data_IF_037470501190
#
_entry.id   IF_037470501190
#
_cell.length_a   1.000
_cell.length_b   1.000
_cell.length_c   1.000
_cell.angle_alpha   90.00
_cell.angle_beta   90.00
_cell.angle_gamma   90.00
#
_symmetry.space_group_name_H-M   'P 1'
#
loop_
_entity.id
_entity.type
_entity.pdbx_description
1 polymer ?
#
# COMPACT_ATOMS: atom_id res chain seq x y z
N UNK A 1 7.63 3.76 -4.22
CA UNK A 1 6.89 4.18 -5.46
C UNK A 1 5.70 4.48 -5.67
N UNK A 2 5.20 5.33 -5.91
CA UNK A 2 3.40 5.16 -6.15
C UNK A 2 2.97 5.61 -7.43
N UNK A 3 1.54 5.02 -7.88
CA UNK A 3 1.39 4.80 -9.29
C UNK A 3 0.45 5.47 -9.53
N UNK A 4 -0.20 6.70 -10.11
CA UNK A 4 -1.03 7.46 -10.25
C UNK A 4 -1.78 6.83 -11.43
N UNK A 5 -3.28 6.95 -11.90
CA UNK A 5 -4.47 7.03 -12.76
C UNK A 5 -5.38 7.41 -12.23
N UNK A 6 -5.90 7.97 -13.71
CA UNK A 6 -7.50 8.77 -13.42
C UNK A 6 -8.44 7.71 -13.76
N UNK A 7 -7.95 6.33 -14.60
CA UNK A 7 -8.88 5.59 -14.81
C UNK A 7 -9.42 4.21 -13.88
N UNK A 8 -9.77 3.62 -13.98
CA UNK A 8 -10.02 2.45 -12.71
C UNK A 8 -9.91 1.30 -13.37
N UNK A 9 -9.63 0.74 -14.50
CA UNK A 9 -9.52 -0.56 -15.12
C UNK A 9 -7.73 -0.82 -15.05
N UNK A 10 -6.86 -0.42 -15.24
CA UNK A 10 -5.75 -0.74 -15.61
C UNK A 10 -4.29 -1.06 -13.83
N UNK A 11 -5.02 -0.29 -12.69
CA UNK A 11 -4.49 -0.39 -11.68
C UNK A 11 -4.08 -1.80 -11.33
N UNK A 12 -5.35 -2.35 -10.53
CA UNK A 12 -5.44 -3.65 -10.31
C UNK A 12 -4.77 -5.08 -11.07
N UNK A 13 -4.82 -4.80 -12.41
CA UNK A 13 -4.17 -5.47 -13.13
C UNK A 13 -2.57 -5.50 -13.63
N UNK A 14 -2.07 -4.25 -13.55
CA UNK A 14 -1.04 -4.10 -13.17
C UNK A 14 -0.04 -4.69 -11.79
N UNK A 15 -0.95 -3.93 -11.04
CA UNK A 15 -0.32 -5.11 -9.36
C UNK A 15 -0.61 -6.41 -9.58
N UNK A 16 -1.94 -7.37 -10.09
CA UNK A 16 -1.67 -8.44 -10.21
C UNK A 16 -0.87 -9.08 -11.10
N UNK A 17 -0.11 -8.24 -12.08
CA UNK A 17 1.58 -8.96 -12.97
C UNK A 17 1.84 -8.87 -12.23
N UNK A 18 2.72 -7.69 -11.31
CA UNK A 18 3.21 -7.53 -10.35
C UNK A 18 3.43 -8.58 -9.35
N UNK A 19 2.35 -9.11 -9.15
CA UNK A 19 1.97 -10.25 -7.60
C UNK A 19 2.09 -11.53 -8.55
N UNK A 20 2.33 -11.19 -9.97
CA UNK A 20 2.47 -12.78 -10.30
C UNK A 20 1.10 -13.65 -10.82
N UNK A 21 -0.07 -13.37 -10.41
CA UNK A 21 -1.33 -13.43 -9.76
C UNK A 21 -1.56 -13.84 -11.90
N UNK A 22 -1.25 -12.66 -12.85
CA UNK A 22 -1.57 -12.86 -13.94
C UNK A 22 0.19 -12.77 -14.89
N UNK A 23 0.23 -13.19 -16.23
CA UNK A 23 1.09 -13.18 -16.64
C UNK A 23 1.01 -11.87 -17.86
N UNK A 24 2.14 -11.17 -18.36
CA UNK A 24 2.10 -10.18 -19.57
C UNK A 24 1.63 -11.16 -20.90
N UNK A 25 0.74 -10.80 -21.72
CA UNK A 25 1.10 -10.96 -23.11
C UNK A 25 2.00 -11.22 -23.82
N UNK A 26 2.90 -10.09 -23.71
CA UNK A 26 4.21 -9.89 -24.38
C UNK A 26 5.65 -9.25 -23.26
N UNK A 27 6.51 -9.23 -22.95
CA UNK A 27 7.39 -8.57 -22.40
C UNK A 27 7.74 -9.59 -21.46
N UNK A 28 8.17 -8.47 -20.28
CA UNK A 28 8.47 -9.39 -18.63
C UNK A 28 8.74 -8.70 -17.48
N UNK A 29 8.75 -8.42 -16.56
CA UNK A 29 8.98 -8.40 -14.90
C UNK A 29 9.93 -8.62 -14.15
N UNK A 30 11.01 -7.66 -14.06
CA UNK A 30 12.48 -7.83 -13.83
C UNK A 30 12.41 -7.25 -12.04
N UNK A 31 13.06 -7.93 -11.14
CA UNK A 31 13.11 -7.82 -10.16
C UNK A 31 14.39 -7.37 -10.12
N UNK A 32 15.45 -6.41 -9.69
CA UNK A 32 16.80 -6.60 -9.46
C UNK A 32 17.46 -7.62 -10.68
N UNK A 33 17.41 -6.60 -11.95
CA UNK A 33 17.02 -7.30 -12.88
C UNK A 33 16.97 -9.24 -13.11
N UNK A 34 16.05 -9.31 -12.35
CA UNK A 34 16.04 -10.45 -12.48
C UNK A 34 14.13 -11.01 -12.70
N UNK A 35 13.69 -12.21 -13.68
CA UNK A 35 12.84 -12.44 -13.81
C UNK A 35 12.03 -12.55 -12.57
N UNK A 36 10.99 -12.09 -12.67
CA UNK A 36 9.91 -11.96 -11.71
C UNK A 36 9.68 -13.62 -10.74
N UNK A 37 9.29 -14.28 -11.15
CA UNK A 37 9.70 -16.07 -10.80
C UNK A 37 10.44 -16.47 -10.57
N UNK A 38 11.64 -16.35 -10.87
CA UNK A 38 13.24 -16.36 -10.29
C UNK A 38 14.14 -15.76 -9.34
N UNK A 39 13.40 -13.97 -9.37
CA UNK A 39 13.86 -13.32 -8.49
C UNK A 39 13.93 -13.94 -7.17
N UNK A 40 13.18 -14.69 -6.52
CA UNK A 40 13.35 -15.03 -4.79
C UNK A 40 12.67 -13.99 -4.03
N UNK A 41 11.64 -13.04 -4.53
CA UNK A 41 11.12 -12.03 -3.78
C UNK A 41 10.11 -12.06 -3.63
N UNK A 42 9.57 -12.07 -2.13
CA UNK A 42 8.20 -12.44 -1.69
C UNK A 42 8.02 -11.21 -1.65
N UNK A 43 6.40 -10.71 -2.39
CA UNK A 43 5.59 -10.32 -2.62
C UNK A 43 4.30 -9.83 -1.84
N UNK A 44 4.10 -8.98 -0.92
CA UNK A 44 2.92 -9.14 -0.38
C UNK A 44 1.95 -8.14 -0.80
N UNK A 45 0.54 -8.70 -1.17
CA UNK A 45 -0.39 -7.66 -1.81
C UNK A 45 -2.09 -7.52 -0.39
N UNK A 46 -1.44 -6.14 -0.76
CA UNK A 46 -3.06 -5.72 0.00
C UNK A 46 -3.83 -5.10 -0.67
N UNK A 47 -4.78 -5.69 -0.75
CA UNK A 47 -6.04 -6.01 -2.13
C UNK A 47 -6.99 -4.50 -1.25
N UNK A 48 -7.29 -3.65 -2.44
CA UNK A 48 -8.64 -2.50 -2.02
C UNK A 48 -9.23 -2.48 -0.93
N UNK A 49 -10.08 -3.61 -0.38
CA UNK A 49 -10.59 -4.05 0.85
C UNK A 49 -9.14 -4.97 2.17
N UNK A 50 -9.96 -4.83 3.11
CA UNK A 50 -9.13 -5.48 4.04
C UNK A 50 -9.16 -6.80 3.71
N UNK A 51 -10.24 -7.63 3.28
CA UNK A 51 -10.49 -8.95 3.30
C UNK A 51 -10.41 -9.55 4.51
N UNK A 52 -10.19 -9.07 5.82
CA UNK A 52 -10.52 -10.04 6.98
C UNK A 52 -11.40 -11.05 6.58
N UNK A 53 -11.18 -12.18 7.26
CA UNK A 53 -12.30 -12.81 7.46
C UNK A 53 -13.45 -12.90 8.55
N UNK A 54 -14.50 -12.50 8.54
CA UNK A 54 -15.72 -11.98 9.75
C UNK A 54 -15.62 -13.24 10.73
N UNK A 55 -15.90 -14.55 10.27
CA UNK A 55 -15.81 -15.57 11.43
C UNK A 55 -14.87 -15.55 11.73
N UNK A 56 -13.28 -15.47 11.69
CA UNK A 56 -12.36 -14.83 12.72
C UNK A 56 -12.10 -13.68 13.62
N UNK A 57 -11.15 -13.93 14.90
CA UNK A 57 -10.76 -13.29 15.33
C UNK A 57 -9.29 -12.30 14.63
N UNK A 58 -9.13 -10.97 15.15
CA UNK A 58 -7.95 -10.50 14.39
C UNK A 58 -7.04 -11.45 14.52
N UNK A 59 -6.75 -12.14 15.41
CA UNK A 59 -5.26 -12.43 15.99
C UNK A 59 -5.62 -13.82 14.87
N UNK A 60 -6.63 -14.71 14.83
CA UNK A 60 -6.87 -15.26 13.71
C UNK A 60 -6.43 -14.97 12.46
N UNK A 61 -7.19 -13.71 12.30
CA UNK A 61 -6.54 -13.52 10.34
C UNK A 61 -5.31 -13.17 10.41
N UNK A 62 -4.80 -12.49 11.38
CA UNK A 62 -3.29 -12.01 11.47
C UNK A 62 -2.24 -13.55 10.87
N UNK A 63 -2.51 -14.33 12.12
CA UNK A 63 -2.08 -16.41 11.52
C UNK A 63 -1.93 -16.47 10.34
N UNK A 64 -3.65 -16.19 9.33
CA UNK A 64 -3.88 -16.71 8.51
C UNK A 64 -2.65 -17.42 7.25
N UNK A 65 -2.25 -16.34 7.37
CA UNK A 65 -0.71 -16.67 5.60
C UNK A 65 0.36 -17.73 6.38
N UNK A 66 0.43 -17.35 7.84
CA UNK A 66 1.84 -18.14 8.50
C UNK A 66 1.22 -19.73 8.58
N UNK A 67 -0.26 -19.87 8.70
CA UNK A 67 -0.89 -21.08 9.17
C UNK A 67 -0.66 -21.73 7.39
N UNK A 68 -1.24 -21.19 6.41
CA UNK A 68 -1.11 -21.24 5.02
C UNK A 68 0.19 -22.07 4.79
N UNK A 69 1.54 -21.27 4.80
CA UNK A 69 2.71 -21.86 4.74
C UNK A 69 2.97 -22.60 5.84
N UNK A 70 2.78 -23.16 6.57
CA UNK A 70 3.15 -23.95 7.77
C UNK A 70 4.60 -23.53 8.77
N UNK A 71 4.12 -21.72 8.70
CA UNK A 71 5.29 -21.52 9.31
C UNK A 71 4.59 -20.37 10.78
N UNK A 72 3.68 -21.04 11.08
CA UNK A 72 3.27 -20.61 11.88
C UNK A 72 3.46 -21.74 14.01
N UNK A 73 4.50 -20.55 14.18
CA UNK A 73 5.30 -21.42 15.57
C UNK A 73 4.92 -20.27 16.56
N UNK A 74 6.01 -21.09 18.25
CA UNK A 74 5.37 -19.62 19.34
C UNK A 74 6.25 -18.55 19.09
N UNK A 75 7.44 -18.53 18.69
CA UNK A 75 7.76 -17.12 18.23
C UNK A 75 7.31 -16.08 17.02
N UNK A 76 5.97 -16.80 16.60
CA UNK A 76 5.11 -16.06 15.35
C UNK A 76 4.21 -15.00 16.55
N UNK A 77 3.80 -15.72 17.57
CA UNK A 77 2.55 -15.20 18.34
C UNK A 77 3.06 -14.36 18.90
N UNK A 78 4.59 -14.24 19.68
CA UNK A 78 5.33 -13.30 20.17
C UNK A 78 6.12 -11.89 18.88
N UNK A 79 5.43 -12.58 17.81
CA UNK A 79 6.04 -11.19 16.80
C UNK A 79 4.39 -10.69 16.75
N UNK A 80 3.87 -11.32 16.29
CA UNK A 80 2.13 -10.73 15.95
C UNK A 80 1.89 -10.27 17.32
N UNK A 81 1.95 -10.35 18.66
CA UNK A 81 1.62 -9.70 19.74
C UNK A 81 2.30 -8.19 19.76
N UNK A 82 3.60 -8.28 19.51
CA UNK A 82 4.54 -7.00 19.60
C UNK A 82 3.99 -5.48 18.31
N UNK A 83 3.58 -6.74 17.32
CA UNK A 83 3.14 -5.85 16.19
C UNK A 83 1.83 -5.49 16.41
N UNK A 84 1.07 -6.18 16.90
CA UNK A 84 -0.29 -5.42 17.63
C UNK A 84 -0.38 -4.63 19.03
N UNK A 85 0.64 -4.92 19.38
CA UNK A 85 1.06 -3.59 20.78
C UNK A 85 1.64 -2.29 20.18
N UNK A 86 2.70 -2.24 19.26
CA UNK A 86 3.29 -1.35 18.39
C UNK A 86 1.98 -0.87 17.13
N UNK A 87 1.23 -1.06 17.22
CA UNK A 87 -0.03 -0.59 16.04
C UNK A 87 -1.63 -0.60 16.42
N UNK A 88 -1.36 -0.29 18.08
CA UNK A 88 -2.30 0.24 19.14
C UNK A 88 -3.50 -0.80 18.63
N UNK A 89 -3.24 -2.22 18.02
CA UNK A 89 -4.21 -3.29 18.19
C UNK A 89 -4.64 -4.47 19.36
N UNK A 90 -3.72 -4.33 19.93
CA UNK A 90 -3.62 -5.28 21.40
C UNK A 90 -5.00 -5.87 21.88
N UNK A 91 -5.82 -4.32 22.50
CA UNK A 91 -6.70 -5.16 22.74
C UNK A 91 -7.78 -5.71 22.29
N UNK A 92 -7.76 -5.31 21.19
CA UNK A 92 -8.61 -5.73 19.77
C UNK A 92 -8.21 -7.16 19.47
N UNK A 93 -7.13 -8.19 19.80
CA UNK A 93 -6.35 -8.85 19.13
C UNK A 93 -7.91 -10.07 19.46
N UNK A 94 -8.44 -10.26 19.98
CA UNK A 94 -9.88 -11.53 19.77
C UNK A 94 -10.77 -10.97 19.23
N UNK A 95 -11.18 -9.64 18.71
CA UNK A 95 -12.49 -8.74 18.10
C UNK A 95 -12.65 -9.57 16.78
N UNK A 96 -14.01 -9.52 16.30
CA UNK A 96 -13.81 -9.82 15.15
C UNK A 96 -14.10 -8.65 14.29
N UNK A 97 -13.76 -8.56 13.00
CA UNK A 97 -13.83 -7.90 12.24
C UNK A 97 -14.84 -6.85 11.80
N UNK A 98 -15.88 -7.02 12.40
CA UNK A 98 -17.14 -6.13 12.72
C UNK A 98 -17.12 -5.09 13.96
N UNK A 99 -16.24 -5.76 15.06
CA UNK A 99 -15.67 -4.60 15.75
C UNK A 99 -14.50 -4.14 15.98
N UNK A 100 -14.42 -4.04 14.75
CA UNK A 100 -13.19 -3.11 14.42
C UNK A 100 -13.50 -1.86 13.45
N UNK A 101 -12.54 -0.70 13.93
CA UNK A 101 -12.70 0.51 12.89
C UNK A 101 -12.44 0.37 11.70
N UNK A 102 -12.83 1.39 10.71
CA UNK A 102 -12.48 0.89 9.38
C UNK A 102 -10.81 1.03 9.40
N UNK A 103 -9.94 2.13 10.16
CA UNK A 103 -8.41 2.62 10.19
C UNK A 103 -8.20 1.22 11.02
N UNK A 104 -8.45 0.27 11.85
CA UNK A 104 -8.45 -1.02 12.45
C UNK A 104 -8.15 -2.12 11.62
N UNK A 105 -9.43 -2.20 10.79
CA UNK A 105 -9.44 -2.89 10.02
C UNK A 105 -8.19 -2.96 8.61
N UNK A 106 -7.77 -1.72 8.29
CA UNK A 106 -6.94 -1.66 7.22
C UNK A 106 -5.26 -1.82 8.37
N UNK A 107 -4.74 -1.19 9.12
CA UNK A 107 -3.81 -2.05 9.98
C UNK A 107 -3.62 -2.98 10.45
N UNK A 108 -4.83 -3.79 10.68
CA UNK A 108 -4.70 -5.74 10.40
C UNK A 108 -4.64 -6.30 9.31
N UNK A 109 -5.12 -5.56 8.41
CA UNK A 109 -4.79 -6.39 6.81
C UNK A 109 -3.38 -5.97 6.83
N UNK A 110 -2.36 -4.67 6.85
CA UNK A 110 -1.57 -4.62 7.02
C UNK A 110 -0.46 -5.45 7.77
N UNK A 111 -0.86 -5.52 8.49
CA UNK A 111 0.32 -6.64 9.94
C UNK A 111 0.15 -8.16 9.40
N UNK A 112 -1.05 -8.53 9.04
CA UNK A 112 -1.36 -9.90 7.87
C UNK A 112 -0.20 -9.82 7.20
N UNK A 113 -0.03 -8.92 6.05
CA UNK A 113 0.69 -8.75 5.31
C UNK A 113 2.49 -8.90 5.19
N UNK A 114 2.55 -7.74 6.30
CA UNK A 114 3.82 -7.81 6.54
C UNK A 114 4.56 -8.97 7.55
N UNK A 115 3.64 -9.86 8.20
CA UNK A 115 3.98 -11.16 9.17
C UNK A 115 4.41 -12.09 8.14
N UNK A 116 4.27 -12.55 6.56
CA UNK A 116 5.05 -13.18 5.76
C UNK A 116 6.18 -12.57 5.14
N UNK A 117 6.96 -11.09 5.77
CA UNK A 117 7.98 -10.69 5.60
C UNK A 117 8.39 -10.57 3.94
N UNK A 118 7.43 -9.70 3.65
CA UNK A 118 7.76 -9.67 1.96
C UNK A 118 8.68 -8.62 1.89
N UNK A 119 9.29 -8.89 0.98
CA UNK A 119 10.17 -8.04 0.22
C UNK A 119 9.54 -6.50 -0.43
N UNK A 120 8.63 -6.81 -0.89
CA UNK A 120 7.45 -5.49 -1.46
C UNK A 120 5.96 -5.80 -1.87
N UNK A 121 5.97 -4.63 -0.65
CA UNK A 121 4.46 -4.55 -0.59
C UNK A 121 3.37 -4.02 -2.08
N UNK A 122 2.94 -4.49 -2.14
CA UNK A 122 1.38 -3.98 -3.23
C UNK A 122 0.19 -3.64 -2.28
N UNK A 123 -0.01 -2.04 -2.73
CA UNK A 123 -1.13 -1.63 -1.87
C UNK A 123 -2.10 -1.09 -3.35
N UNK A 124 -3.78 -1.76 -3.04
CA UNK A 124 -4.47 -0.82 -4.04
C UNK A 124 -5.17 -0.40 -3.30
N UNK A 125 -5.00 0.51 -3.19
CA UNK A 125 -6.20 1.62 -3.01
C UNK A 125 -6.45 1.36 -1.83
N UNK A 126 -5.85 1.92 -0.24
CA UNK A 126 -6.02 0.90 0.68
C UNK A 126 -6.88 1.70 2.00
N UNK A 127 -6.73 3.33 1.65
CA UNK A 127 -7.33 4.20 2.11
C UNK A 127 -8.86 4.92 1.36
N UNK A 128 -9.30 4.44 0.46
CA UNK A 128 -10.10 4.28 -0.72
C UNK A 128 -11.81 4.36 0.32
N UNK A 129 -11.48 4.02 1.33
CA UNK A 129 -13.10 3.31 2.34
C UNK A 129 -13.05 4.03 3.04
N UNK A 130 -12.15 5.11 3.34
CA UNK A 130 -12.39 5.74 5.34
C UNK A 130 -12.56 7.31 4.73
N UNK A 131 -13.49 7.46 5.87
CA UNK A 131 -13.44 8.69 5.98
C UNK A 131 -12.21 9.80 5.87
N UNK A 132 -12.26 11.07 5.44
CA UNK A 132 -11.54 11.75 5.30
C UNK A 132 -10.75 12.09 6.32
N UNK A 133 -10.68 12.30 8.10
CA UNK A 133 -9.67 12.01 8.95
C UNK A 133 -9.31 11.06 9.35
N UNK A 134 -9.99 10.17 9.39
CA UNK A 134 -9.63 8.46 9.60
C UNK A 134 -8.34 8.10 8.20
N UNK A 135 -8.36 8.68 7.40
CA UNK A 135 -7.40 8.36 6.03
C UNK A 135 -6.10 8.86 6.49
N UNK A 136 -6.23 10.34 6.97
CA UNK A 136 -4.96 11.28 7.40
C UNK A 136 -4.30 10.43 8.33
N UNK A 137 -4.76 10.08 9.29
CA UNK A 137 -4.31 9.32 10.52
C UNK A 137 -3.93 8.09 10.07
N UNK A 138 -4.56 7.00 9.61
CA UNK A 138 -4.34 5.35 9.30
C UNK A 138 -3.29 5.66 7.95
N UNK A 139 -3.09 7.17 6.94
CA UNK A 139 -2.09 6.79 5.94
C UNK A 139 -0.84 7.38 6.40
N UNK A 140 -0.80 8.28 7.48
CA UNK A 140 0.33 8.40 8.53
C UNK A 140 0.89 7.23 9.47
N UNK A 141 0.14 6.32 10.02
CA UNK A 141 0.81 5.31 10.76
C UNK A 141 0.90 4.27 9.48
N UNK A 142 0.58 3.97 8.64
CA UNK A 142 0.75 2.84 7.65
C UNK A 142 2.24 3.02 6.97
N UNK A 143 2.48 4.68 7.05
CA UNK A 143 3.83 5.20 6.17
C UNK A 143 4.86 5.01 7.42
N UNK A 144 4.66 5.42 8.61
CA UNK A 144 5.09 5.12 9.42
C UNK A 144 5.30 3.62 9.86
N UNK A 145 4.53 2.59 9.49
CA UNK A 145 5.24 1.02 9.23
C UNK A 145 6.17 0.37 8.46
N UNK A 146 5.59 1.44 7.34
CA UNK A 146 6.59 1.04 5.89
C UNK A 146 7.91 1.18 6.19
N UNK A 147 8.07 2.16 6.27
CA UNK A 147 9.69 3.55 7.33
C UNK A 147 10.25 2.20 8.18
N UNK A 148 9.26 1.97 9.12
CA UNK A 148 10.32 1.15 10.40
C UNK A 148 10.42 -0.24 9.44
N UNK A 149 9.73 -0.52 9.01
CA UNK A 149 10.04 -2.42 8.44
C UNK A 149 10.98 -1.81 7.31
N UNK A 150 11.44 -0.88 7.00
CA UNK A 150 12.24 -0.75 5.74
C UNK A 150 11.15 -1.16 4.05
N UNK A 151 10.41 -1.46 4.14
CA UNK A 151 9.98 -2.18 3.01
C UNK A 151 10.05 -1.05 1.43
N UNK A 152 10.05 -1.80 0.66
CA UNK A 152 9.68 -1.41 -0.43
C UNK A 152 8.29 -1.48 -0.92
N UNK A 153 7.85 -0.32 -1.22
CA UNK A 153 6.38 0.01 -1.62
C UNK A 153 5.71 0.29 -2.55
N UNK A 154 5.16 -0.19 -3.47
CA UNK A 154 3.95 0.34 -4.73
C UNK A 154 2.68 0.38 -4.11
N UNK A 155 2.10 1.51 -4.20
CA UNK A 155 1.05 1.92 -3.71
C UNK A 155 0.02 2.70 -4.84
N UNK A 156 -1.17 2.27 -5.08
CA UNK A 156 -1.97 2.87 -5.84
C UNK A 156 -2.89 3.55 -5.24
N UNK A 157 -2.98 4.77 -5.53
CA UNK A 157 -4.12 5.77 -4.95
C UNK A 157 -4.61 6.53 -6.64
N UNK A 158 -5.79 7.20 -6.34
CA UNK A 158 -6.45 7.95 -7.13
C UNK A 158 -6.42 9.26 -6.14
N UNK A 159 -5.92 9.51 -5.05
CA UNK A 159 -5.82 10.77 -4.10
C UNK A 159 -4.10 11.60 -4.16
N UNK A 160 -4.13 12.52 -5.24
CA UNK A 160 -2.98 13.21 -5.69
C UNK A 160 -2.11 13.56 -4.05
N UNK A 161 -3.08 14.18 -3.17
CA UNK A 161 -2.44 14.25 -2.16
C UNK A 161 -1.48 13.16 -1.24
N UNK A 162 -2.16 12.30 -1.18
CA UNK A 162 -1.86 10.99 -0.85
C UNK A 162 -0.28 10.20 -1.48
N UNK A 163 -0.57 10.38 -3.28
CA UNK A 163 0.71 10.38 -3.47
C UNK A 163 1.92 10.82 -3.36
N UNK A 164 1.81 12.83 -2.79
CA UNK A 164 2.47 13.40 -3.15
C UNK A 164 3.59 13.20 -1.64
N UNK A 165 2.50 12.94 -0.86
CA UNK A 165 2.43 12.92 0.94
C UNK A 165 3.44 12.04 1.10
N UNK A 166 2.90 10.54 1.10
CA UNK A 166 3.62 9.02 0.84
C UNK A 166 5.06 8.96 -0.03
N UNK A 167 4.94 9.55 -1.26
CA UNK A 167 5.90 8.60 -1.77
C UNK A 167 7.26 9.01 -2.29
N UNK A 168 8.36 8.36 -2.56
CA UNK A 168 9.66 9.50 -3.19
C UNK A 168 9.92 9.59 -4.54
N UNK A 169 8.83 8.63 -5.12
CA UNK A 169 8.16 8.75 -6.61
C UNK A 169 7.18 8.65 -7.02
N UNK A 170 6.49 8.84 -7.70
CA UNK A 170 5.08 9.08 -8.52
C UNK A 170 5.35 8.73 -10.21
N UNK A 171 4.30 7.83 -10.66
CA UNK A 171 4.90 7.18 -12.28
C UNK A 171 2.87 7.57 -12.24
N UNK A 172 2.98 8.57 -13.71
CA UNK A 172 1.49 9.20 -13.98
C UNK A 172 1.44 8.29 -15.17
N UNK A 173 0.38 7.92 -15.17
CA UNK A 173 -0.01 6.57 -16.56
C UNK A 173 -0.90 7.39 -17.03
N UNK A 174 -1.06 7.17 -18.70
CA UNK A 174 -1.73 7.75 -19.32
C UNK A 174 -3.64 6.58 -19.09
N UNK A 175 -4.32 7.33 -20.18
CA UNK A 175 -5.90 6.78 -19.80
C UNK A 175 -5.59 5.15 -20.67
N UNK A 176 -6.50 4.63 -21.53
CA UNK A 176 -6.13 3.09 -22.17
C UNK A 176 -5.77 3.33 -23.32
N UNK A 177 -4.43 2.96 -24.40
CA UNK A 177 -3.81 2.54 -23.87
C UNK A 177 -2.90 2.74 -22.53
N UNK A 178 -2.57 1.79 -21.40
CA UNK A 178 -1.99 2.35 -20.35
C UNK A 178 -0.63 2.28 -20.26
N UNK A 179 -0.42 3.90 -20.22
CA UNK A 179 1.77 4.12 -20.89
C UNK A 179 2.31 4.82 -19.15
N UNK A 180 3.39 5.01 -18.91
CA UNK A 180 3.97 5.89 -18.15
C UNK A 180 3.54 7.19 -19.42
N UNK A 181 3.30 8.70 -18.92
CA UNK A 181 2.96 9.64 -19.39
C UNK A 181 4.08 10.19 -18.45
N UNK A 182 4.24 10.42 -17.25
CA UNK A 182 5.66 11.10 -16.38
C UNK A 182 6.05 10.00 -15.11
N UNK A 183 7.23 10.48 -14.80
CA UNK A 183 8.12 9.92 -13.74
C UNK A 183 8.07 11.24 -12.87
N UNK A 184 8.56 11.07 -11.56
CA UNK A 184 8.24 12.42 -10.50
C UNK A 184 8.93 11.77 -9.45
N UNK A 185 10.12 12.26 -9.40
CA UNK A 185 10.94 12.65 -8.11
C UNK A 185 10.24 13.69 -7.10
N UNK A 186 9.69 13.04 -6.02
CA UNK A 186 8.47 13.59 -4.79
C UNK A 186 10.46 14.16 -4.02
N UNK A 187 10.71 15.72 -3.56
CA UNK A 187 11.17 15.66 -2.24
C UNK A 187 10.88 17.14 -1.84
N UNK A 188 9.86 16.87 -0.13
CA UNK A 188 9.54 17.60 0.23
C UNK A 188 10.47 18.33 1.50
N UNK A 189 10.68 19.48 1.64
CA UNK A 189 11.28 20.30 2.67
C UNK A 189 10.23 19.96 4.01
N UNK A 190 10.24 19.25 4.46
CA UNK A 190 9.50 19.40 6.00
C UNK A 190 9.94 18.46 7.07
N UNK A 191 10.19 19.16 8.58
CA UNK A 191 10.75 18.33 9.46
C UNK A 191 10.02 17.09 10.08
N UNK A 192 10.86 16.18 10.09
CA UNK A 192 10.15 14.94 11.25
C UNK A 192 8.76 14.90 9.61
N UNK A 193 9.06 14.29 8.21
CA UNK A 193 7.96 14.09 7.62
C UNK A 193 7.36 12.96 7.88
N UNK A 194 5.96 13.18 7.99
CA UNK A 194 5.09 11.87 8.04
C UNK A 194 4.42 12.53 6.71
N UNK A 195 3.06 11.76 6.48
CA UNK A 195 1.91 12.30 5.09
C UNK A 195 1.19 13.46 5.62
N UNK A 196 0.86 13.42 6.91
CA UNK A 196 -0.13 14.69 7.36
C UNK A 196 1.05 16.21 6.74
N UNK A 197 2.12 15.62 7.84
CA UNK A 197 3.37 16.89 7.76
C UNK A 197 3.33 17.26 6.40
N UNK A 198 4.05 16.48 5.64
CA UNK A 198 4.46 16.78 4.27
C UNK A 198 2.92 17.30 3.33
N UNK A 199 2.25 18.02 3.72
CA UNK A 199 0.95 18.78 3.18
C UNK A 199 1.00 19.91 3.56
N UNK A 200 1.75 20.56 4.49
CA UNK A 200 2.42 21.77 4.80
C UNK A 200 3.50 21.96 4.27
N UNK A 201 4.32 21.01 3.74
CA UNK A 201 5.50 21.30 2.84
C UNK A 201 5.59 22.24 1.70
N UNK A 202 6.14 23.72 1.20
CA UNK A 202 6.27 24.46 0.50
C UNK A 202 6.21 24.21 -0.93
N UNK A 203 6.40 22.80 -0.99
CA UNK A 203 6.78 22.46 -2.75
C UNK A 203 5.34 21.39 -2.92
N UNK A 204 4.76 21.43 -2.05
CA UNK A 204 3.63 20.39 -2.30
C UNK A 204 2.77 21.02 -2.94
N UNK A 205 2.01 22.19 -2.76
CA UNK A 205 1.21 22.75 -3.95
C UNK A 205 1.50 22.92 -5.51
N UNK A 206 3.01 23.04 -5.86
CA UNK A 206 3.73 23.03 -7.00
C UNK A 206 3.91 21.12 -7.56
N UNK A 207 4.33 20.20 -6.93
CA UNK A 207 3.95 19.09 -7.01
C UNK A 207 2.29 18.38 -7.45
N UNK A 208 1.31 19.09 -6.48
CA UNK A 208 -0.06 19.11 -6.56
C UNK A 208 -0.62 19.53 -7.90
N UNK A 209 0.13 20.84 -8.54
CA UNK A 209 -0.91 21.64 -9.18
C UNK A 209 0.23 21.21 -11.00
N UNK A 210 1.50 20.38 -11.03
CA UNK A 210 1.91 19.58 -11.98
C UNK A 210 1.15 18.20 -11.98
N UNK A 211 0.98 17.61 -11.17
CA UNK A 211 0.12 15.86 -11.27
C UNK A 211 -1.02 16.28 -11.85
N UNK A 212 -2.29 17.62 -11.10
CA UNK A 212 -3.15 17.62 -12.15
C UNK A 212 -3.18 18.15 -13.60
N UNK A 213 -2.15 18.74 -13.82
CA UNK A 213 -2.15 19.27 -14.88
C UNK A 213 -1.86 18.01 -15.82
N UNK A 214 -0.79 17.28 -15.50
CA UNK A 214 -0.85 15.58 -16.34
C UNK A 214 -2.17 15.26 -16.51
N UNK A 215 -2.77 14.55 -15.83
CA UNK A 215 -4.10 14.01 -15.27
C UNK A 215 -5.28 14.96 -16.05
N UNK A 216 -5.20 16.02 -15.94
CA UNK A 216 -6.65 17.04 -16.92
C UNK A 216 -6.22 17.39 -18.61
N UNK A 217 -5.16 17.16 -18.97
CA UNK A 217 -4.33 17.20 -20.15
C UNK A 217 -5.05 15.73 -21.10
N UNK A 218 -5.69 14.86 -20.33
CA UNK A 218 -6.35 13.62 -21.16
C UNK A 218 -7.78 14.06 -21.14
N UNK A 219 -8.28 15.10 -20.82
CA UNK A 219 -9.72 15.20 -21.02
C UNK A 219 -10.67 15.58 -22.17
N UNK A 220 -9.51 15.99 -23.06
CA UNK A 220 -10.10 16.64 -24.59
C UNK A 220 -9.85 15.73 -25.82
N UNK A 221 -10.16 14.54 -25.31
CA UNK A 221 -11.02 13.99 -26.45
C UNK A 221 -12.06 12.47 -26.45
#
# INVERSE_FOLDING_TARGET
>A
MLFFHYYTIAKSTLLSLIAGLIHPDRGGIYIDNKDLKSSGKNIGYMLQKDHLLEWRSTIRNLTLGLEIQHKLTENSYILINDMLTTYGLITFKNARPSELSGGMRQRAALIRTLLLEPDILLLDEPFSALDYQTRIEVSDDIWGIIRKEKKTAILITHDISEAISMADRIIVLTPRPGTIKRIIDVSLTVEGKTPFRARSAPEFRDYFNLIWKELSQNEIY
#
